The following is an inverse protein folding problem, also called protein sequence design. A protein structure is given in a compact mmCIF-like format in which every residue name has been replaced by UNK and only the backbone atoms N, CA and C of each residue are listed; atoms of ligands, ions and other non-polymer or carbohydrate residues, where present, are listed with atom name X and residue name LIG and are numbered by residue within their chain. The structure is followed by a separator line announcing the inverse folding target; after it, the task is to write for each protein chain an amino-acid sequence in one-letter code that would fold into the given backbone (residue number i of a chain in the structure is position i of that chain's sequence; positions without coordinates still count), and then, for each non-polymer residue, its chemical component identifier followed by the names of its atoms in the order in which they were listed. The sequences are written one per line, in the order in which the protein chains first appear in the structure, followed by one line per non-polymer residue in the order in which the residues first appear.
data_IF_105683020113
#
_entry.id   IF_105683020113
#
_cell.length_a   1.000
_cell.length_b   1.000
_cell.length_c   1.000
_cell.angle_alpha   90.00
_cell.angle_beta   90.00
_cell.angle_gamma   90.00
#
_symmetry.space_group_name_H-M   'P 1'
#
loop_
_entity.id
_entity.type
_entity.pdbx_description
1 polymer ?
#
# COMPACT_ATOMS: atom_id res chain seq x y z
N UNK A 1 -13.76 11.80 -1.17
CA UNK A 1 -12.24 10.67 -1.24
C UNK A 1 -12.87 9.77 0.11
N UNK A 2 -12.63 10.48 1.47
CA UNK A 2 -12.95 9.28 2.55
C UNK A 2 -14.03 8.18 3.34
N UNK A 3 -15.00 9.00 1.94
CA UNK A 3 -16.34 8.07 1.82
C UNK A 3 -16.42 7.09 0.62
N UNK A 4 -15.03 7.01 0.07
CA UNK A 4 -15.26 5.66 -1.31
C UNK A 4 -14.45 5.04 -0.85
N UNK A 5 -14.96 3.38 -0.77
CA UNK A 5 -13.82 2.62 -0.89
C UNK A 5 -12.89 2.29 -1.76
N UNK A 6 -11.92 1.28 -1.68
CA UNK A 6 -10.77 1.31 -2.34
C UNK A 6 -11.19 0.50 -3.39
N UNK A 7 -12.36 -0.33 -3.51
CA UNK A 7 -12.87 -0.98 -4.81
C UNK A 7 -13.69 -0.18 -5.74
N UNK A 8 -14.39 0.70 -5.20
CA UNK A 8 -14.68 2.19 -5.77
C UNK A 8 -13.77 3.39 -6.38
N UNK A 9 -12.90 3.16 -6.11
CA UNK A 9 -11.92 3.94 -6.39
C UNK A 9 -11.13 2.91 -7.73
N UNK A 10 -10.40 2.19 -7.22
CA UNK A 10 -9.88 0.93 -8.28
C UNK A 10 -10.71 1.22 -9.75
N UNK A 11 -12.20 0.73 -9.76
CA UNK A 11 -12.96 0.56 -10.41
C UNK A 11 -13.27 2.58 -11.59
N UNK A 12 -13.39 3.49 -11.09
CA UNK A 12 -12.91 4.40 -11.48
C UNK A 12 -11.48 4.60 -12.28
N UNK A 13 -11.05 4.55 -11.59
CA UNK A 13 -9.36 4.36 -11.98
C UNK A 13 -9.35 3.45 -13.71
N UNK A 14 -9.75 2.13 -13.44
CA UNK A 14 -9.63 1.46 -14.38
C UNK A 14 -10.49 2.06 -15.56
N UNK A 15 -11.26 3.02 -15.22
CA UNK A 15 -12.38 3.57 -16.25
C UNK A 15 -11.77 4.60 -16.95
N UNK A 16 -10.96 5.37 -16.12
CA UNK A 16 -9.67 6.53 -16.55
C UNK A 16 -8.55 6.17 -17.50
N UNK A 17 -8.60 5.02 -17.50
CA UNK A 17 -7.27 4.05 -18.42
C UNK A 17 -6.27 3.55 -17.26
N UNK A 18 -6.19 3.84 -15.96
CA UNK A 18 -5.75 3.08 -15.25
C UNK A 18 -5.61 1.44 -14.85
N UNK A 19 -5.18 0.38 -16.07
CA UNK A 19 -5.25 -1.05 -15.91
C UNK A 19 -5.20 -1.39 -14.77
N UNK A 20 -4.38 -1.64 -14.19
CA UNK A 20 -4.80 -2.01 -12.54
C UNK A 20 -5.20 -0.91 -11.50
N UNK A 21 -5.77 -0.48 -11.78
CA UNK A 21 -7.23 0.71 -10.84
C UNK A 21 -6.04 1.07 -9.32
N UNK A 22 -5.00 1.23 -9.85
CA UNK A 22 -4.27 2.18 -8.29
C UNK A 22 -3.72 1.25 -7.36
N UNK A 23 -4.22 -0.59 -7.67
CA UNK A 23 -3.93 -0.97 -6.56
C UNK A 23 -3.05 -1.58 -6.12
N UNK A 24 -1.98 -1.44 -4.82
CA UNK A 24 -0.71 -1.93 -4.16
C UNK A 24 -0.72 -3.22 -3.68
N UNK A 25 -0.18 -3.95 -4.55
CA UNK A 25 -0.23 -5.66 -4.41
C UNK A 25 0.13 -5.98 -2.39
N UNK A 26 -0.16 -6.77 -1.97
CA UNK A 26 0.22 -7.79 -1.13
C UNK A 26 0.36 -7.15 0.52
N UNK A 27 -0.36 -6.15 0.59
CA UNK A 27 -0.37 -4.94 1.53
C UNK A 27 -1.79 -4.72 1.96
N UNK A 28 -1.81 -5.35 3.52
CA UNK A 28 -3.18 -5.81 4.08
C UNK A 28 -3.25 -5.10 5.59
N UNK A 29 -4.17 -4.64 6.06
CA UNK A 29 -4.55 -4.59 7.79
C UNK A 29 -4.08 -5.44 8.44
N UNK A 30 -3.37 -5.04 9.03
CA UNK A 30 -2.86 -6.34 9.90
C UNK A 30 -3.20 -6.73 11.22
N UNK A 31 -4.67 -5.94 11.60
CA UNK A 31 -5.67 -5.78 12.73
C UNK A 31 -7.04 -5.27 12.07
N UNK A 32 -7.63 -6.02 11.51
CA UNK A 32 -9.14 -5.42 10.74
C UNK A 32 -9.92 -5.16 12.11
N UNK A 33 -10.02 -3.73 11.97
CA UNK A 33 -11.55 -3.27 12.83
C UNK A 33 -12.72 -3.15 11.61
N UNK A 34 -14.08 -3.09 11.72
CA UNK A 34 -15.42 -2.61 11.04
C UNK A 34 -15.35 -1.46 10.70
N UNK A 35 -15.36 -1.49 9.39
CA UNK A 35 -15.35 0.09 8.99
C UNK A 35 -14.30 0.85 9.04
N UNK A 36 -12.99 0.27 9.29
CA UNK A 36 -11.64 1.16 9.33
C UNK A 36 -11.29 1.51 7.63
N UNK A 37 -11.44 2.79 7.33
CA UNK A 37 -10.81 3.73 6.29
C UNK A 37 -10.30 4.49 6.56
N UNK A 38 -9.04 4.75 6.02
CA UNK A 38 -8.01 5.97 6.14
C UNK A 38 -8.06 6.38 4.46
N UNK A 39 -7.85 7.78 4.62
CA UNK A 39 -7.29 8.46 2.87
C UNK A 39 -6.84 9.54 3.07
N UNK A 40 -5.76 9.94 2.53
CA UNK A 40 -4.83 11.22 2.43
C UNK A 40 -3.69 11.15 1.81
N UNK A 41 -3.32 12.40 1.70
CA UNK A 41 -1.81 12.40 1.12
C UNK A 41 -0.98 11.30 1.57
N UNK A 42 -0.10 10.88 0.58
CA UNK A 42 1.16 10.10 0.96
C UNK A 42 2.57 10.94 1.41
N UNK A 43 3.10 10.94 2.50
CA UNK A 43 4.26 10.65 2.82
C UNK A 43 5.20 9.77 2.16
N UNK A 44 6.03 9.89 1.54
CA UNK A 44 7.13 8.73 1.16
C UNK A 44 8.39 8.64 1.61
N UNK A 45 9.16 7.50 2.43
CA UNK A 45 9.76 6.50 3.12
C UNK A 45 10.67 5.46 2.80
N UNK A 46 12.15 6.06 1.40
CA UNK A 46 12.52 4.91 1.27
C UNK A 46 13.39 4.57 2.29
N UNK A 47 13.69 3.37 2.36
CA UNK A 47 14.19 2.10 3.35
C UNK A 47 15.61 1.62 2.35
N UNK A 48 16.45 1.37 2.93
CA UNK A 48 17.87 0.72 2.21
C UNK A 48 18.78 -0.07 3.18
N UNK A 49 19.24 -0.94 2.92
CA UNK A 49 19.83 -2.17 3.57
C UNK A 49 20.67 -0.97 4.62
N UNK A 50 21.11 -1.37 5.60
CA UNK A 50 21.88 -0.38 6.73
C UNK A 50 23.36 -1.01 5.75
N UNK A 51 23.79 -1.76 5.44
CA UNK A 51 25.13 -2.31 5.00
C UNK A 51 25.74 -1.41 3.43
N UNK A 52 24.51 -0.63 2.63
CA UNK A 52 24.59 -0.08 1.51
C UNK A 52 25.16 1.36 1.67
N UNK A 53 26.16 1.31 1.42
CA UNK A 53 27.01 2.72 1.51
C UNK A 53 26.53 3.36 1.05
N UNK A 54 25.93 2.95 -0.93
CA UNK A 54 25.89 4.04 -2.43
C UNK A 54 24.68 4.58 -2.00
N UNK A 55 23.70 4.19 -0.83
CA UNK A 55 22.48 5.09 -0.82
C UNK A 55 22.78 6.39 0.07
N UNK A 56 21.87 7.38 -0.47
CA UNK A 56 22.10 8.71 1.12
C UNK A 56 21.96 8.03 2.15
N UNK A 57 22.74 8.87 3.13
CA UNK A 57 22.78 8.97 4.44
C UNK A 57 21.93 8.75 4.93
N UNK A 58 21.95 8.47 6.12
CA UNK A 58 20.49 8.68 6.76
C UNK A 58 19.93 10.18 7.17
N UNK A 59 18.64 10.44 6.84
CA UNK A 59 18.07 11.86 7.40
C UNK A 59 18.54 12.60 8.77
N UNK A 60 19.00 13.60 8.71
CA UNK A 60 19.32 14.13 10.21
C UNK A 60 17.92 14.21 11.21
N UNK A 61 16.79 13.95 10.71
CA UNK A 61 15.30 14.52 11.62
C UNK A 61 15.07 12.73 11.73
N UNK A 62 14.54 12.32 12.43
CA UNK A 62 13.47 10.83 12.18
C UNK A 62 12.24 11.14 11.23
N UNK A 63 11.95 10.58 9.92
CA UNK A 63 11.03 10.41 9.18
C UNK A 63 9.42 10.63 10.02
N UNK A 64 9.10 10.39 11.05
CA UNK A 64 7.67 10.03 11.99
C UNK A 64 8.03 11.57 11.91
N UNK A 65 8.97 12.36 12.37
CA UNK A 65 9.34 13.70 13.56
C UNK A 65 9.03 14.71 11.73
N UNK A 66 9.16 14.24 11.06
CA UNK A 66 9.20 15.15 9.66
C UNK A 66 7.47 15.06 8.82
N UNK A 67 6.92 13.90 9.37
CA UNK A 67 5.74 13.55 8.77
C UNK A 67 4.45 14.58 8.95
N UNK A 68 4.20 15.33 7.40
CA UNK A 68 2.91 15.84 7.72
C UNK A 68 1.88 15.36 7.93
N UNK A 69 1.14 16.52 8.82
CA UNK A 69 0.04 16.24 9.52
C UNK A 69 -1.21 15.67 8.44
N UNK A 70 -2.00 14.91 9.32
CA UNK A 70 -2.83 14.20 8.05
C UNK A 70 -2.41 13.81 6.59
N UNK A 71 -1.33 12.92 6.63
CA UNK A 71 -1.04 12.20 5.45
C UNK A 71 -0.97 10.61 6.00
N UNK A 72 -1.09 10.05 5.06
CA UNK A 72 -0.27 8.33 5.51
C UNK A 72 0.72 8.07 4.72
N UNK A 73 1.76 7.68 5.66
CA UNK A 73 3.19 7.29 5.48
C UNK A 73 3.08 6.35 5.13
N UNK A 74 3.51 6.43 3.76
CA UNK A 74 4.16 4.95 2.73
C UNK A 74 6.12 4.71 2.65
N UNK A 75 6.26 3.45 3.52
CA UNK A 75 7.37 3.43 3.93
C UNK A 75 7.19 2.11 2.51
N UNK A 76 9.02 2.12 1.83
CA UNK A 76 9.33 1.10 0.78
C UNK A 76 10.04 0.71 1.60
N UNK A 77 10.25 -0.72 1.99
CA UNK A 77 11.24 -1.46 2.58
C UNK A 77 12.58 -2.09 1.46
N UNK A 78 13.87 -2.14 1.37
CA UNK A 78 14.01 -2.92 0.36
C UNK A 78 14.62 -4.63 0.51
N UNK A 79 13.87 -4.98 -0.57
CA UNK A 79 14.04 -6.52 -0.77
C UNK A 79 15.31 -6.89 -1.11
N UNK A 80 15.44 -8.08 -0.24
CA UNK A 80 16.53 -8.76 0.02
C UNK A 80 16.90 -9.43 -1.57
N UNK A 81 17.84 -9.37 -1.66
CA UNK A 81 18.54 -9.91 -2.83
C UNK A 81 19.23 -11.25 -1.87
N UNK A 82 18.53 -12.51 -2.23
CA UNK A 82 19.03 -13.66 -2.02
C UNK A 82 19.89 -14.11 -3.12
N UNK A 83 21.11 -14.05 -3.41
CA UNK A 83 22.00 -15.00 -4.27
C UNK A 83 22.20 -16.07 -3.49
N UNK A 84 21.66 -17.26 -4.49
CA UNK A 84 21.44 -18.60 -4.60
C UNK A 84 22.35 -19.46 -5.32
N UNK A 85 23.34 -20.08 -5.43
CA UNK A 85 24.28 -20.91 -6.03
C UNK A 85 23.35 -22.30 -6.14
N UNK A 86 22.57 -22.39 -7.67
CA UNK A 86 21.79 -23.51 -7.70
C UNK A 86 22.65 -24.31 -8.97
N UNK A 87 23.10 -25.40 -8.30
CA UNK A 87 23.55 -26.06 -9.19
C UNK A 87 23.29 -26.52 -9.97
N UNK A 88 23.00 -27.04 -11.18
CA UNK A 88 22.53 -28.22 -12.15
C UNK A 88 23.53 -28.78 -12.60
N UNK A 89 23.55 -29.65 -13.11
CA UNK A 89 24.44 -30.98 -13.60
C UNK A 89 25.44 -30.06 -14.94
N UNK A 90 24.83 -29.23 -15.39
CA UNK A 90 26.17 -28.69 -16.69
C UNK A 90 26.37 -27.44 -16.51
N UNK A 91 25.80 -26.63 -15.19
CA UNK A 91 25.92 -24.71 -14.90
C UNK A 91 26.06 -24.46 -13.50
N UNK A 92 26.62 -23.80 -12.80
CA UNK A 92 25.84 -23.00 -11.49
C UNK A 92 25.75 -21.54 -12.18
N UNK A 93 24.37 -21.58 -12.02
CA UNK A 93 22.96 -20.61 -12.33
C UNK A 93 23.15 -19.63 -10.88
N UNK A 94 23.24 -18.51 -11.19
CA UNK A 94 23.55 -17.77 -9.97
C UNK A 94 21.83 -16.89 -10.35
N UNK A 95 20.73 -17.36 -9.15
CA UNK A 95 19.53 -17.15 -9.06
C UNK A 95 19.06 -16.71 -7.70
N UNK A 96 19.37 -14.82 -8.71
CA UNK A 96 19.03 -13.88 -7.81
C UNK A 96 17.11 -14.12 -7.26
N UNK A 97 16.83 -14.35 -6.06
CA UNK A 97 15.73 -13.98 -5.53
C UNK A 97 15.28 -12.82 -4.80
N UNK A 98 14.67 -11.85 -4.80
CA UNK A 98 14.13 -11.24 -4.17
C UNK A 98 13.24 -11.89 -2.97
N UNK A 99 14.27 -11.88 -1.86
CA UNK A 99 12.84 -11.45 -0.80
C UNK A 99 12.65 -10.82 -0.21
N UNK A 100 11.77 -10.55 1.08
CA UNK A 100 10.83 -9.26 1.79
C UNK A 100 12.32 -9.37 2.53
N UNK A 101 12.52 -7.87 3.62
CA UNK A 101 13.30 -8.19 4.52
C UNK A 101 12.86 -8.57 5.58
N UNK A 102 13.47 -9.37 6.70
CA UNK A 102 12.97 -10.30 7.75
C UNK A 102 12.88 -9.72 8.88
N UNK A 103 13.23 -8.21 8.48
CA UNK A 103 12.89 -7.42 10.13
C UNK A 103 11.74 -6.10 10.23
N UNK A 104 11.09 -5.81 10.82
CA UNK A 104 10.36 -4.93 10.71
C UNK A 104 10.85 -3.40 10.83
N UNK A 105 10.04 -2.24 9.83
CA UNK A 105 10.67 -1.52 9.43
C UNK A 105 9.71 -0.46 10.44
N UNK A 106 8.66 -0.70 11.53
CA UNK A 106 7.59 0.07 12.26
C UNK A 106 7.36 -0.72 13.30
N UNK A 107 7.55 0.07 14.52
CA UNK A 107 6.67 -0.42 16.06
C UNK A 107 6.34 0.36 16.85
N UNK A 108 5.58 0.33 17.63
CA UNK A 108 5.13 0.77 18.56
C UNK A 108 5.26 2.24 18.98
N UNK A 109 6.61 2.65 18.99
CA UNK A 109 7.26 3.91 19.18
C UNK A 109 6.83 5.01 18.10
N UNK A 110 6.79 4.06 16.78
CA UNK A 110 6.84 5.46 15.59
C UNK A 110 4.96 5.27 15.59
N UNK A 111 4.34 4.56 15.64
CA UNK A 111 2.37 4.35 16.10
C UNK A 111 2.59 5.82 16.87
N UNK A 112 3.00 5.82 18.33
CA UNK A 112 3.20 7.11 18.99
C UNK A 112 3.21 8.22 18.86
N UNK A 113 4.65 8.53 17.46
CA UNK A 113 5.19 9.59 17.35
C UNK A 113 4.28 9.73 16.35
N UNK A 114 3.72 9.05 15.46
CA UNK A 114 2.55 9.46 14.37
C UNK A 114 1.77 10.09 14.73
N UNK A 115 1.00 9.26 15.58
CA UNK A 115 -0.15 9.98 16.29
C UNK A 115 -0.33 11.43 16.79
N UNK A 116 0.74 11.64 17.60
CA UNK A 116 1.22 12.85 18.13
C UNK A 116 1.40 14.34 16.85
N UNK A 117 2.13 13.46 15.83
CA UNK A 117 2.29 13.97 14.45
C UNK A 117 0.94 14.22 13.76
N UNK A 118 -0.58 13.58 14.04
CA UNK A 118 -1.95 13.83 13.46
C UNK A 118 -1.61 12.73 11.87
N UNK A 119 -0.72 12.14 12.07
CA UNK A 119 -0.72 10.99 10.43
C UNK A 119 -1.77 9.96 10.46
N UNK A 120 -2.50 10.01 9.28
CA UNK A 120 -3.83 9.44 9.41
C UNK A 120 -3.73 7.32 9.65
N UNK A 121 -2.11 6.75 9.29
CA UNK A 121 -1.86 6.01 9.90
C UNK A 121 -0.36 5.59 8.34
N UNK A 122 -0.26 4.33 8.49
CA UNK A 122 1.12 4.01 7.69
C UNK A 122 1.01 2.39 6.74
N UNK A 123 1.18 2.61 5.46
CA UNK A 123 1.29 1.61 4.55
C UNK A 123 2.40 1.13 4.37
N UNK A 124 2.75 0.08 4.66
CA UNK A 124 4.37 -0.58 4.53
C UNK A 124 4.76 -1.98 2.95
N UNK A 125 5.06 -1.33 2.27
CA UNK A 125 6.04 -2.39 1.82
C UNK A 125 7.54 -3.03 2.67
N UNK A 126 6.97 -4.09 3.44
CA UNK A 126 7.47 -4.46 4.35
C UNK A 126 6.91 -5.41 5.44
N UNK A 127 7.73 -5.27 6.58
CA UNK A 127 6.63 -6.04 8.07
C UNK A 127 7.22 -4.94 8.78
N UNK A 128 6.33 -5.03 9.67
CA UNK A 128 5.72 -4.34 11.06
C UNK A 128 6.07 -5.09 12.48
N UNK A 129 5.85 -4.19 13.63
CA UNK A 129 5.73 -5.50 15.00
C UNK A 129 5.17 -4.69 16.12
N UNK A 130 5.14 -5.17 17.23
CA UNK A 130 4.21 -4.30 18.28
C UNK A 130 2.98 -4.31 17.95
N UNK A 131 2.15 -5.30 17.37
CA UNK A 131 0.83 -5.42 17.09
C UNK A 131 -0.05 -5.15 18.08
N UNK A 132 0.18 -5.35 19.26
CA UNK A 132 -0.79 -5.05 20.42
C UNK A 132 -0.67 -3.79 20.51
N UNK A 133 0.59 -2.91 20.37
CA UNK A 133 0.60 -1.69 20.64
C UNK A 133 -0.46 -0.92 19.76
N UNK A 134 -0.08 -1.02 18.53
CA UNK A 134 -0.97 -0.38 17.39
C UNK A 134 -2.38 -0.39 17.39
N UNK A 135 -3.06 -2.14 18.24
CA UNK A 135 -4.41 -2.51 18.47
C UNK A 135 -4.75 -1.13 19.38
N UNK A 136 -3.96 -1.21 20.40
CA UNK A 136 -4.33 -0.13 21.78
C UNK A 136 -4.60 1.20 20.63
N UNK A 137 -3.67 1.55 20.41
CA UNK A 137 -3.59 3.61 20.07
C UNK A 137 -4.52 3.40 18.78
N UNK A 138 -6.00 2.18 18.65
CA UNK A 138 -6.24 1.93 17.43
C UNK A 138 -5.72 3.10 16.37
N UNK A 139 -4.41 2.64 15.80
CA UNK A 139 -3.67 3.12 14.69
C UNK A 139 -3.30 2.32 13.51
N UNK A 140 -4.10 2.68 12.69
CA UNK A 140 -4.14 1.77 11.33
C UNK A 140 -3.00 1.69 10.37
N UNK A 141 -2.49 0.13 10.44
CA UNK A 141 -1.14 -0.58 10.16
C UNK A 141 -1.20 -1.10 8.80
N UNK A 142 -1.17 -1.01 7.28
CA UNK A 142 -1.01 -2.05 6.44
C UNK A 142 -0.02 -2.70 6.05
N UNK A 143 0.44 -3.40 5.95
CA UNK A 143 1.48 -3.69 5.67
C UNK A 143 1.92 -5.66 5.17
N UNK A 144 2.27 -6.08 4.28
CA UNK A 144 2.74 -7.18 4.21
C UNK A 144 2.94 -8.36 4.87
N UNK A 145 3.27 -7.96 6.06
CA UNK A 145 3.22 -8.99 7.33
C UNK A 145 4.34 -8.38 8.56
N UNK A 146 4.44 -9.00 9.88
CA UNK A 146 4.75 -8.56 10.50
C UNK A 146 6.41 -9.53 10.87
N UNK A 147 7.26 -8.76 11.89
CA UNK A 147 8.28 -9.38 12.37
C UNK A 147 8.74 -9.35 14.07
N UNK A 148 9.13 -10.33 14.99
CA UNK A 148 9.94 -9.41 16.63
C UNK A 148 11.36 -8.90 16.33
N UNK A 149 11.57 -9.14 14.71
CA UNK A 149 13.03 -8.31 14.74
C UNK A 149 12.66 -6.75 14.39
N UNK A 150 13.84 -6.19 15.48
CA UNK A 150 13.39 -4.47 15.22
C UNK A 150 14.61 -4.31 13.56
N UNK A 151 14.31 -2.46 13.27
CA UNK A 151 15.13 -2.75 12.03
C UNK A 151 16.45 -2.33 12.27
N UNK A 152 16.95 -2.00 13.09
CA UNK A 152 18.45 -2.20 13.58
C UNK A 152 19.03 -3.80 13.89
N UNK A 153 19.64 -4.05 13.05
CA UNK A 153 21.12 -3.65 12.37
C UNK A 153 20.82 -3.99 10.70
N UNK A 154 19.28 -4.33 10.48
CA UNK A 154 18.79 -4.84 8.91
C UNK A 154 18.95 -3.58 8.04
N UNK A 155 18.37 -2.65 8.16
CA UNK A 155 17.92 -1.61 7.09
C UNK A 155 17.64 0.09 8.26
N UNK A 156 18.10 0.90 7.06
CA UNK A 156 18.21 2.49 7.54
C UNK A 156 17.10 2.99 6.55
N UNK A 157 16.28 4.26 7.11
CA UNK A 157 15.92 5.08 6.03
C UNK A 157 17.09 6.37 5.57
N UNK A 158 16.60 6.13 3.91
CA UNK A 158 17.72 6.83 3.30
C UNK A 158 17.36 8.26 2.77
N UNK A 159 15.94 7.87 2.23
CA UNK A 159 15.41 9.38 1.96
C UNK A 159 13.80 9.78 2.38
N UNK A 160 13.64 10.64 2.61
CA UNK A 160 11.98 11.01 2.68
C UNK A 160 11.38 11.90 1.57
N UNK A 161 10.43 11.95 1.40
CA UNK A 161 9.43 12.65 0.09
C UNK A 161 10.15 12.54 -1.03
N UNK A 162 10.46 11.39 -1.86
CA UNK A 162 10.63 10.83 -3.01
C UNK A 162 9.96 9.54 -3.49
N UNK A 163 9.57 9.55 -5.14
CA UNK A 163 9.22 8.56 -5.46
C UNK A 163 9.67 6.99 -5.05
N UNK A 164 8.28 6.06 -4.43
CA UNK A 164 8.64 4.90 -4.63
C UNK A 164 8.13 4.17 -5.24
N UNK A 165 9.17 2.82 -5.60
CA UNK A 165 8.44 2.11 -6.59
C UNK A 165 7.94 0.69 -5.70
N UNK A 166 6.80 0.14 -5.39
CA UNK A 166 6.19 -0.62 -4.87
C UNK A 166 6.25 -2.34 -5.57
N UNK A 167 6.50 -3.55 -5.47
CA UNK A 167 7.15 -4.06 -6.47
C UNK A 167 6.11 -5.43 -5.44
N UNK A 168 5.18 -6.11 -6.28
CA UNK A 168 4.55 -7.43 -6.06
C UNK A 168 6.07 -8.06 -5.01
N UNK A 169 5.48 -9.25 -4.27
CA UNK A 169 6.38 -10.12 -3.63
C UNK A 169 6.67 -11.28 -4.42
N UNK A 170 5.83 -11.67 -5.28
CA UNK A 170 5.86 -12.69 -6.10
C UNK A 170 6.58 -11.86 -7.72
N UNK A 171 8.11 -12.50 -7.64
CA UNK A 171 8.57 -11.71 -9.07
C UNK A 171 8.71 -12.50 -10.12
N UNK A 172 7.50 -13.25 -10.29
CA UNK A 172 6.90 -14.04 -11.98
C UNK A 172 7.09 -12.98 -12.53
N UNK A 173 8.13 -12.64 -13.22
CA UNK A 173 8.12 -12.20 -14.74
C UNK A 173 7.33 -13.33 -15.77
N UNK A 174 5.75 -12.33 -15.70
CA UNK A 174 4.67 -12.94 -16.24
C UNK A 174 3.92 -12.41 -16.97
N UNK A 175 2.80 -12.36 -17.81
CA UNK A 175 1.47 -11.35 -18.17
C UNK A 175 0.79 -11.29 -17.20
N UNK A 176 0.66 -12.18 -16.78
CA UNK A 176 -0.38 -12.47 -15.55
C UNK A 176 -0.08 -11.58 -14.00
N UNK A 177 0.88 -11.10 -13.83
CA UNK A 177 1.49 -10.59 -12.54
C UNK A 177 0.96 -9.10 -12.18
N UNK A 178 1.13 -8.62 -11.16
CA UNK A 178 0.76 -7.50 -10.56
C UNK A 178 2.05 -6.33 -11.05
N UNK A 179 2.18 -5.17 -11.63
CA UNK A 179 2.73 -4.64 -12.12
C UNK A 179 3.62 -3.62 -10.91
N UNK A 180 4.68 -3.01 -10.97
CA UNK A 180 5.18 -2.29 -9.79
C UNK A 180 4.35 -1.39 -9.92
N UNK A 181 4.21 -0.40 -8.76
CA UNK A 181 3.33 0.72 -8.21
C UNK A 181 4.50 2.01 -7.86
N UNK A 182 4.59 2.80 -8.53
CA UNK A 182 5.10 4.12 -8.34
C UNK A 182 4.01 4.82 -7.09
N UNK A 183 4.54 5.24 -6.18
CA UNK A 183 3.56 6.26 -5.30
C UNK A 183 4.52 7.63 -5.16
N UNK A 184 4.24 8.73 -5.84
CA UNK A 184 4.74 9.81 -5.78
C UNK A 184 4.63 10.53 -4.08
N UNK A 185 5.21 11.26 -3.73
CA UNK A 185 4.44 12.42 -2.60
C UNK A 185 3.71 13.19 -2.75
N UNK A 186 2.80 12.81 -1.92
CA UNK A 186 1.29 13.80 -2.19
C UNK A 186 0.24 12.99 -3.07
N UNK A 187 0.44 12.10 -3.56
CA UNK A 187 -0.36 11.17 -4.19
C UNK A 187 -1.35 10.44 -3.13
N UNK A 188 -2.36 9.99 -3.43
CA UNK A 188 -3.51 10.41 -2.59
C UNK A 188 -3.92 8.48 -2.21
N UNK A 189 -3.52 7.81 -1.19
CA UNK A 189 -3.39 7.22 -0.75
C UNK A 189 -4.98 6.79 0.24
N UNK A 190 -5.89 5.44 -0.46
CA UNK A 190 -6.75 5.18 0.65
C UNK A 190 -6.47 3.72 0.65
N UNK A 191 -6.89 3.41 1.97
CA UNK A 191 -6.66 2.19 2.10
C UNK A 191 -8.04 1.43 3.08
N UNK A 192 -8.17 0.36 2.82
CA UNK A 192 -9.23 -0.18 3.98
C UNK A 192 -9.22 -1.71 4.15
N UNK A 193 -10.13 -2.56 4.54
CA UNK A 193 -10.07 -4.01 4.91
C UNK A 193 -10.20 -4.68 3.21
N UNK A 194 -10.24 -4.26 2.26
CA UNK A 194 -9.94 -4.52 0.75
C UNK A 194 -8.59 -4.84 -0.19
N UNK A 195 -7.63 -3.30 0.69
CA UNK A 195 -6.18 -3.32 0.43
C UNK A 195 -6.10 -1.95 0.79
N UNK A 196 -5.24 -1.35 -0.64
CA UNK A 196 -4.25 -0.48 -0.35
C UNK A 196 -4.72 0.28 -1.88
N UNK A 197 -4.57 1.37 -2.25
CA UNK A 197 -4.88 2.28 -3.59
C UNK A 197 -4.54 3.37 -3.57
N UNK A 198 -3.20 3.69 -4.60
CA UNK A 198 -2.62 4.98 -4.75
C UNK A 198 -3.54 5.45 -5.98
N UNK A 199 -4.09 6.97 -5.65
CA UNK A 199 -4.54 7.85 -6.66
C UNK A 199 -3.59 8.86 -6.91
N UNK A 200 -2.87 9.25 -8.60
CA UNK A 200 -1.94 9.74 -9.13
C UNK A 200 -3.20 11.44 -8.44
N UNK A 201 -1.97 12.57 -7.39
CA UNK A 201 -2.77 13.93 -7.41
C UNK A 201 -3.40 14.38 -8.47
N UNK A 202 -2.76 14.29 -9.24
CA UNK A 202 -3.45 15.32 -10.76
C UNK A 202 -4.73 14.53 -11.29
N UNK A 203 -5.45 13.46 -10.67
CA UNK A 203 -6.52 13.15 -11.34
C UNK A 203 -7.67 12.35 -10.18
N UNK A 204 -6.89 13.36 -8.70
CA UNK A 204 -7.96 13.13 -7.64
C UNK A 204 -9.61 13.51 -7.89
N UNK A 205 -9.87 14.46 -8.12
CA UNK A 205 -10.97 15.12 -8.74
C UNK A 205 -11.82 14.35 -9.49
N UNK A 206 -11.00 13.79 -10.42
CA UNK A 206 -11.94 13.12 -11.65
C UNK A 206 -12.67 11.59 -11.37
N UNK A 207 -10.99 10.83 -10.51
CA UNK A 207 -11.69 9.86 -9.10
C UNK A 207 -12.67 9.77 -8.64
N UNK A 208 -12.87 10.92 -8.06
CA UNK A 208 -14.13 11.08 -6.91
C UNK A 208 -15.04 11.39 -7.70
N UNK A 209 -15.71 11.74 -8.87
CA UNK A 209 -16.47 12.32 -9.25
C UNK A 209 -16.96 10.70 -10.41
N UNK A 210 -16.59 9.91 -10.85
CA UNK A 210 -16.35 9.15 -11.51
C UNK A 210 -16.82 7.87 -10.51
N UNK A 211 -16.24 7.80 -9.52
CA UNK A 211 -16.27 6.69 -8.35
C UNK A 211 -18.06 6.64 -7.56
N UNK A 212 -18.44 8.24 -7.38
CA UNK A 212 -19.64 8.67 -6.89
C UNK A 212 -20.63 7.94 -8.17
N UNK A 213 -20.32 8.23 -9.43
CA UNK A 213 -21.35 8.22 -10.51
C UNK A 213 -21.59 6.53 -10.39
N UNK A 214 -20.66 6.13 -10.09
CA UNK A 214 -20.24 3.99 -9.88
C UNK A 214 -21.09 3.59 -9.03
N UNK A 215 -20.65 4.42 -7.63
CA UNK A 215 -21.68 4.17 -6.51
C UNK A 215 -23.09 4.23 -6.39
N UNK A 216 -23.97 5.93 -7.27
CA UNK A 216 -25.19 5.57 -7.88
C UNK A 216 -25.82 4.88 -8.52
N UNK A 217 -24.95 3.83 -9.55
CA UNK A 217 -25.59 3.01 -10.48
C UNK A 217 -25.57 1.46 -9.27
N UNK A 218 -24.35 1.26 -8.64
CA UNK A 218 -24.40 -0.11 -8.12
C UNK A 218 -25.33 0.38 -6.48
N UNK A 219 -25.84 1.36 -6.30
CA UNK A 219 -27.42 1.03 -5.27
C UNK A 219 -28.70 0.94 -5.99
N UNK A 220 -29.05 0.84 -7.07
CA UNK A 220 -29.96 1.25 -8.20
C UNK A 220 -29.71 -0.67 -8.32
N UNK A 221 -28.74 -1.23 -8.82
CA UNK A 221 -27.95 -2.47 -8.85
C UNK A 221 -28.72 -3.49 -8.15
N UNK A 222 -28.20 -2.73 -6.26
CA UNK A 222 -28.11 -3.34 -5.57
C UNK A 222 -29.80 -3.96 -4.88
N UNK A 223 -30.55 -2.44 -4.97
CA UNK A 223 -31.65 -2.36 -4.69
C UNK A 223 -33.03 -3.35 -5.96
N UNK A 224 -32.52 -3.65 -6.56
CA UNK A 224 -33.37 -4.50 -7.77
C UNK A 224 -32.63 -5.79 -7.77
N UNK A 225 -31.46 -5.84 -7.26
CA UNK A 225 -31.04 -7.43 -7.44
C UNK A 225 -31.95 -8.34 -5.77
N UNK A 226 -31.99 -6.95 -4.45
CA UNK A 226 -32.20 -7.46 -3.38
C UNK A 226 -34.38 -7.21 -3.62
N UNK A 227 -34.87 -7.10 -4.58
CA UNK A 227 -36.00 -6.92 -4.86
C UNK A 227 -36.50 -8.20 -5.67
N UNK A 228 -35.28 -8.93 -6.19
CA UNK A 228 -35.44 -10.07 -6.64
C UNK A 228 -35.49 -10.10 -8.49
N UNK A 229 -35.39 -9.21 -8.74
CA UNK A 229 -35.07 -9.16 -10.12
C UNK A 229 -33.80 -10.01 -11.08
N UNK A 230 -33.13 -10.31 -10.31
CA UNK A 230 -31.84 -11.10 -10.37
C UNK A 230 -30.71 -10.50 -11.15
N UNK A 231 -29.22 -10.92 -11.55
CA UNK A 231 -28.18 -10.38 -11.60
C UNK A 231 -27.59 -9.63 -12.68
N UNK A 232 -28.32 -10.39 -13.77
CA UNK A 232 -27.88 -10.26 -15.11
C UNK A 232 -28.93 -9.04 -15.89
N UNK A 233 -29.87 -8.98 -15.42
CA UNK A 233 -31.10 -8.29 -15.21
C UNK A 233 -30.74 -6.85 -14.81
N UNK A 234 -30.20 -6.90 -13.54
CA UNK A 234 -30.02 -5.70 -13.06
C UNK A 234 -28.87 -5.05 -13.69
N UNK A 235 -27.94 -5.70 -14.26
CA UNK A 235 -26.57 -5.57 -15.00
C UNK A 235 -26.98 -4.60 -16.32
N UNK A 236 -27.74 -5.52 -17.20
CA UNK A 236 -28.07 -5.20 -18.07
C UNK A 236 -29.09 -3.88 -18.18
N UNK A 237 -29.83 -3.66 -17.20
CA UNK A 237 -30.38 -2.39 -17.06
C UNK A 237 -29.27 -0.87 -16.94
N UNK A 238 -28.86 -1.36 -15.56
CA UNK A 238 -28.38 -0.25 -15.04
C UNK A 238 -27.02 0.37 -15.63
N UNK A 239 -25.98 -1.46 -15.95
CA UNK A 239 -24.82 -1.02 -16.16
C UNK A 239 -24.59 -0.86 -18.25
N UNK A 240 -25.79 -1.50 -18.92
CA UNK A 240 -25.69 -1.83 -19.85
C UNK A 240 -24.96 -2.88 -20.68
N UNK A 241 -24.71 -3.40 -19.59
CA UNK A 241 -23.61 -4.96 -20.09
C UNK A 241 -24.61 -6.20 -19.59
#
# INVERSE_FOLDING_TARGET
MSSLSTCEISDALIKLGSPHGGHIPDIHILFPKSDLRISGPAYTVQMVLASDQTALPKPSAHFVDTATPKSIIVIDAPPRSVSSLVRSPSSIIDVHTESDTKNAVWGGLMTAGAQARDVLGVVISGRCRDLAEHRAAAFPVFARGHSTLGQSPFVRPSAVNVPLVIRPQDNADGPDTFPAVTVEPGDWIVADEDGVVCVPKDVVDKVVEVAMIGREIDARVLEDITAGKGVQASFKLHRGR
#
